data_IF_247127294742
#
_entry.id   IF_247127294742
#
_cell.length_a   1.000
_cell.length_b   1.000
_cell.length_c   1.000
_cell.angle_alpha   90.00
_cell.angle_beta   90.00
_cell.angle_gamma   90.00
#
_symmetry.space_group_name_H-M   'P 1'
#
loop_
_entity.id
_entity.type
_entity.pdbx_description
1 polymer ?
#
# COMPACT_ATOMS: atom_id res chain seq x y z
N UNK A 1 -10.01 -31.65 14.29
CA UNK A 1 -10.19 -30.81 12.88
C UNK A 1 -9.80 -29.41 13.30
N UNK A 2 -8.46 -29.74 12.73
CA UNK A 2 -7.77 -27.79 13.12
C UNK A 2 -8.14 -27.08 11.93
N UNK A 3 -8.96 -25.18 12.67
CA UNK A 3 -9.50 -24.60 12.19
C UNK A 3 -9.05 -24.41 10.92
N UNK A 4 -8.99 -24.14 10.17
CA UNK A 4 -8.14 -23.84 8.43
C UNK A 4 -8.32 -22.23 8.43
N UNK A 5 -9.20 -21.28 9.94
CA UNK A 5 -9.31 -19.99 9.55
C UNK A 5 -8.58 -18.94 9.98
N UNK A 6 -7.31 -20.04 10.64
CA UNK A 6 -5.95 -19.49 11.38
C UNK A 6 -4.75 -19.69 10.80
N UNK A 7 -5.28 -20.67 9.35
CA UNK A 7 -3.72 -20.39 8.87
C UNK A 7 -2.90 -19.39 7.84
N UNK A 8 -3.89 -17.97 8.17
CA UNK A 8 -3.15 -16.95 7.35
C UNK A 8 -2.97 -15.28 8.22
N UNK A 9 -2.76 -16.22 9.51
CA UNK A 9 -2.27 -14.79 10.51
C UNK A 9 -1.05 -14.86 10.89
N UNK A 10 -0.30 -13.79 11.25
CA UNK A 10 1.54 -14.58 12.11
C UNK A 10 1.54 -13.52 13.36
N UNK A 11 1.26 -13.88 14.44
CA UNK A 11 1.55 -13.02 15.57
C UNK A 11 2.88 -12.50 15.54
N UNK A 12 3.09 -10.80 15.87
CA UNK A 12 3.94 -10.29 16.04
C UNK A 12 4.25 -9.12 17.13
N UNK A 13 5.51 -9.11 18.04
CA UNK A 13 5.83 -8.58 18.83
C UNK A 13 6.43 -6.67 18.89
N UNK A 14 6.18 -5.93 18.86
CA UNK A 14 6.25 -4.21 19.01
C UNK A 14 6.63 -3.77 19.44
N UNK A 15 7.42 -2.55 19.67
CA UNK A 15 7.26 -1.51 20.99
C UNK A 15 6.74 -0.16 20.36
N UNK A 16 5.70 0.14 20.62
CA UNK A 16 5.21 1.16 20.47
C UNK A 16 5.04 2.99 21.46
N UNK A 17 5.09 3.57 21.19
CA UNK A 17 5.44 4.91 22.10
C UNK A 17 3.87 4.78 22.72
N UNK A 18 4.22 5.03 24.37
CA UNK A 18 2.88 4.91 24.82
C UNK A 18 1.66 5.67 24.28
N UNK A 19 1.85 6.75 23.65
CA UNK A 19 1.04 7.81 23.30
C UNK A 19 0.24 7.15 22.47
N UNK A 20 0.73 6.05 21.21
CA UNK A 20 0.11 5.48 20.05
C UNK A 20 -1.06 4.57 21.02
N UNK A 21 -0.44 3.78 22.25
CA UNK A 21 -1.80 2.63 22.70
C UNK A 21 -2.62 3.33 23.33
N UNK A 22 -2.24 4.76 24.10
CA UNK A 22 -3.83 5.50 24.68
C UNK A 22 -4.84 5.35 23.52
N UNK A 23 -4.06 6.27 22.18
CA UNK A 23 -4.96 6.23 21.10
C UNK A 23 -5.67 5.18 20.57
N UNK A 24 -5.05 4.31 20.61
CA UNK A 24 -5.67 2.78 20.38
C UNK A 24 -6.28 2.42 21.48
N UNK A 25 -6.01 2.60 22.63
CA UNK A 25 -7.21 2.38 23.32
C UNK A 25 -8.83 2.90 23.31
N UNK A 26 -8.46 4.29 23.28
CA UNK A 26 -9.92 5.54 23.37
C UNK A 26 -10.71 4.76 22.09
N UNK A 27 -9.99 4.38 20.32
CA UNK A 27 -10.50 3.76 19.55
C UNK A 27 -11.59 2.89 20.08
N UNK A 28 -10.73 2.23 20.42
CA UNK A 28 -11.61 0.53 20.55
C UNK A 28 -12.94 0.94 22.00
N UNK A 29 -12.56 2.45 22.58
CA UNK A 29 -13.79 2.47 23.99
C UNK A 29 -14.44 2.86 23.25
N UNK A 30 -14.62 3.96 21.99
CA UNK A 30 -15.22 4.61 21.73
C UNK A 30 -16.51 3.79 20.53
N UNK A 31 -16.10 2.24 20.69
CA UNK A 31 -16.44 1.66 19.05
C UNK A 31 -15.98 1.36 18.40
N UNK A 32 -15.35 2.69 17.63
CA UNK A 32 -14.79 2.45 16.38
C UNK A 32 -14.00 1.50 15.52
N UNK A 33 -13.41 0.51 16.38
CA UNK A 33 -12.96 -0.64 16.38
C UNK A 33 -13.14 -1.69 17.65
N UNK A 34 -13.65 -2.98 16.88
CA UNK A 34 -13.93 -3.94 17.99
C UNK A 34 -12.37 -4.14 18.60
N UNK A 35 -11.51 -4.03 18.60
CA UNK A 35 -10.20 -4.77 19.29
C UNK A 35 -8.67 -3.77 18.47
N UNK A 36 -8.11 -3.38 19.64
CA UNK A 36 -6.46 -2.87 19.36
C UNK A 36 -5.85 -3.77 17.90
N UNK A 37 -5.93 -4.76 18.26
CA UNK A 37 -5.50 -6.11 17.00
C UNK A 37 -5.83 -5.43 15.67
N UNK A 38 -7.74 -5.30 15.70
CA UNK A 38 -8.33 -4.71 14.28
C UNK A 38 -7.91 -3.68 14.05
N UNK A 39 -7.80 -2.63 14.64
CA UNK A 39 -7.30 -1.01 14.57
C UNK A 39 -6.20 -1.23 13.73
N UNK A 40 -5.30 -1.79 14.43
CA UNK A 40 -3.57 -2.14 13.70
C UNK A 40 -3.31 -2.75 13.00
N UNK A 41 -4.49 -3.32 12.70
CA UNK A 41 -4.42 -4.48 11.29
C UNK A 41 -5.32 -3.36 10.06
N UNK A 42 -6.39 -2.37 10.50
CA UNK A 42 -6.66 -1.49 9.41
C UNK A 42 -5.57 -0.69 9.01
N UNK A 43 -5.05 0.11 10.27
CA UNK A 43 -3.55 0.83 9.87
C UNK A 43 -2.73 0.62 8.77
N UNK A 44 -2.38 -0.63 9.07
CA UNK A 44 -1.33 -1.79 8.40
C UNK A 44 -1.73 -1.79 6.37
N UNK A 45 -3.41 -2.24 6.44
CA UNK A 45 -3.96 -2.40 5.50
C UNK A 45 -3.83 -1.02 4.71
N UNK A 46 -4.63 0.48 5.10
CA UNK A 46 -4.33 1.19 4.72
C UNK A 46 -3.08 2.15 4.25
N UNK A 47 -2.11 1.80 4.90
CA UNK A 47 -1.08 2.27 4.26
C UNK A 47 -0.04 1.58 3.55
N UNK A 48 -0.44 -0.06 3.44
CA UNK A 48 0.25 -0.82 2.59
C UNK A 48 -0.39 -0.36 0.85
N UNK A 49 -1.48 -0.41 1.16
CA UNK A 49 -2.37 0.20 0.18
C UNK A 49 -2.00 1.88 -0.74
N UNK A 50 -2.01 2.74 0.65
CA UNK A 50 -1.39 3.79 0.04
C UNK A 50 -0.02 3.82 -0.76
N UNK A 51 0.68 2.74 -0.23
CA UNK A 51 2.40 2.71 -0.66
C UNK A 51 2.34 2.20 -2.08
N UNK A 52 1.75 0.96 -2.43
CA UNK A 52 1.22 0.41 -3.82
C UNK A 52 0.81 1.26 -4.63
N UNK A 53 -0.24 1.68 -4.27
CA UNK A 53 -0.62 3.01 -5.70
C UNK A 53 0.13 3.70 -6.03
N UNK A 54 1.04 4.50 -5.00
CA UNK A 54 1.96 5.12 -5.23
C UNK A 54 3.02 5.01 -6.34
N UNK A 55 3.37 3.29 -5.74
CA UNK A 55 4.41 2.67 -6.82
C UNK A 55 3.56 2.46 -8.03
N UNK A 56 2.63 2.01 -8.15
CA UNK A 56 2.00 1.44 -9.66
C UNK A 56 1.54 2.34 -10.67
N UNK A 57 1.22 3.88 -10.05
CA UNK A 57 1.05 4.90 -10.56
C UNK A 57 2.38 5.35 -10.94
N UNK A 58 3.34 5.62 -10.21
CA UNK A 58 4.75 6.10 -11.29
C UNK A 58 5.32 4.98 -11.77
N UNK A 59 5.28 4.14 -11.51
CA UNK A 59 5.59 2.70 -12.75
C UNK A 59 4.47 3.03 -14.12
N UNK A 60 3.61 3.14 -13.78
CA UNK A 60 2.49 3.51 -15.21
C UNK A 60 3.11 4.59 -15.93
N UNK A 61 3.27 5.89 -15.05
CA UNK A 61 3.24 6.92 -15.87
C UNK A 61 4.20 7.09 -16.34
N UNK A 62 6.13 6.21 -15.59
CA UNK A 62 7.40 6.04 -16.44
C UNK A 62 7.02 5.06 -17.85
N UNK A 63 6.17 3.89 -17.90
CA UNK A 63 6.10 3.00 -18.87
C UNK A 63 5.67 4.20 -20.24
N UNK A 64 4.55 4.88 -19.74
CA UNK A 64 3.75 5.81 -21.25
C UNK A 64 4.47 6.70 -21.11
N UNK A 65 5.43 7.39 -20.25
CA UNK A 65 6.84 8.32 -21.08
C UNK A 65 7.99 8.09 -21.69
N UNK A 66 7.98 6.50 -21.72
CA UNK A 66 9.16 5.85 -22.19
C UNK A 66 8.43 5.52 -23.89
N UNK A 67 7.15 5.36 -23.52
CA UNK A 67 6.50 4.36 -24.96
C UNK A 67 6.37 5.91 -25.55
N UNK A 68 5.89 7.24 -25.04
CA UNK A 68 5.82 8.44 -25.88
C UNK A 68 7.51 9.33 -26.60
N UNK A 69 8.36 8.83 -25.46
CA UNK A 69 9.65 9.36 -25.79
C UNK A 69 9.60 8.09 -27.07
N UNK A 70 9.96 6.65 -27.59
CA UNK A 70 9.83 5.77 -28.81
C UNK A 70 8.85 6.04 -29.96
N UNK A 71 7.43 6.50 -29.42
CA UNK A 71 7.20 7.20 -31.17
C UNK A 71 7.45 8.52 -31.19
N UNK A 72 7.98 9.15 -30.57
CA UNK A 72 8.55 10.63 -31.17
C UNK A 72 10.13 10.07 -31.54
N UNK A 73 10.70 9.61 -31.34
CA UNK A 73 12.24 8.87 -31.74
C UNK A 73 11.57 7.99 -33.10
N UNK A 74 10.70 7.37 -33.18
CA UNK A 74 10.88 6.39 -34.20
C UNK A 74 10.48 7.40 -35.52
N UNK A 75 9.32 8.49 -34.84
CA UNK A 75 8.91 9.35 -36.00
C UNK A 75 10.14 10.15 -36.39
N UNK A 76 10.75 10.60 -35.83
CA UNK A 76 12.19 11.72 -36.18
C UNK A 76 12.93 10.99 -37.24
N UNK A 77 12.68 9.84 -36.29
CA UNK A 77 13.99 8.81 -37.47
C UNK A 77 13.14 8.34 -38.94
N UNK A 78 12.47 8.15 -39.44
CA UNK A 78 11.94 8.14 -40.21
C UNK A 78 11.84 9.50 -41.27
N UNK A 79 11.16 10.75 -40.57
CA UNK A 79 11.50 12.21 -41.84
C UNK A 79 12.49 12.71 -41.88
N UNK A 80 13.69 12.12 -40.77
CA UNK A 80 15.40 12.99 -41.27
C UNK A 80 15.39 12.00 -41.95
N UNK A 81 15.34 10.71 -42.67
CA UNK A 81 16.14 9.75 -43.56
C UNK A 81 15.51 9.94 -44.59
N UNK A 82 14.65 10.70 -45.24
CA UNK A 82 13.92 10.90 -46.58
C UNK A 82 14.86 12.45 -47.33
#
# INVERSE_FOLDING_TARGET
MTDLRDADTEKITLRLPARYLKALDFLVEVDDFPSRSEAVRAAIRDFVYARVELVTEKLKKMQDAERTLAEAESFKREYLNK
#
